data_IF_574737610538
#
_entry.id   IF_574737610538
#
_cell.length_a   1.000
_cell.length_b   1.000
_cell.length_c   1.000
_cell.angle_alpha   90.00
_cell.angle_beta   90.00
_cell.angle_gamma   90.00
#
_symmetry.space_group_name_H-M   'P 1'
#
loop_
_entity.id
_entity.type
_entity.pdbx_description
1 polymer ?
#
# COMPACT_ATOMS: atom_id res chain seq x y z
N UNK A 1 -12.23 -1.50 31.37
CA UNK A 1 -12.48 -1.00 30.46
C UNK A 1 -11.60 -0.12 29.98
N UNK A 2 -10.31 -0.86 29.07
CA UNK A 2 -9.12 -0.36 28.98
C UNK A 2 -8.86 -0.82 27.70
N UNK A 3 -9.66 -1.72 26.73
CA UNK A 3 -9.86 -1.94 25.46
C UNK A 3 -11.03 -1.28 24.67
N UNK A 4 -11.08 -1.22 23.38
CA UNK A 4 -12.67 -0.56 22.88
C UNK A 4 -12.43 0.81 22.11
N UNK A 5 -11.15 1.63 22.52
CA UNK A 5 -10.90 3.49 22.29
C UNK A 5 -10.18 3.78 20.96
N UNK A 6 -9.53 2.44 20.42
CA UNK A 6 -8.92 2.89 19.08
C UNK A 6 -9.72 2.33 17.82
N UNK A 7 -10.77 1.83 18.22
CA UNK A 7 -11.80 0.84 17.30
C UNK A 7 -12.22 2.23 15.89
N UNK A 8 -12.55 3.44 16.50
CA UNK A 8 -13.50 4.39 15.24
C UNK A 8 -12.88 5.67 14.77
N UNK A 9 -11.43 5.46 14.98
CA UNK A 9 -10.52 6.87 14.81
C UNK A 9 -9.95 6.47 12.95
N UNK A 10 -9.71 5.69 12.67
CA UNK A 10 -8.93 4.98 11.32
C UNK A 10 -10.08 5.23 10.48
N UNK A 11 -11.10 4.74 10.30
CA UNK A 11 -12.12 4.69 9.04
C UNK A 11 -12.57 6.23 8.18
N UNK A 12 -12.56 7.16 9.34
CA UNK A 12 -12.96 8.92 8.91
C UNK A 12 -11.85 9.51 7.93
N UNK A 13 -10.64 9.08 8.19
CA UNK A 13 -9.85 9.65 7.67
C UNK A 13 -9.46 9.00 6.06
N UNK A 14 -9.71 7.80 6.06
CA UNK A 14 -9.76 7.26 4.83
C UNK A 14 -10.58 7.82 3.75
N UNK A 15 -12.28 7.88 4.07
CA UNK A 15 -13.25 8.34 3.30
C UNK A 15 -13.29 9.61 2.94
N UNK A 16 -12.38 10.56 3.90
CA UNK A 16 -12.09 11.78 3.39
C UNK A 16 -11.32 12.00 2.25
N UNK A 17 -10.20 11.22 2.57
CA UNK A 17 -9.24 11.40 1.32
C UNK A 17 -9.90 10.94 0.02
N UNK A 18 -10.53 9.77 0.01
CA UNK A 18 -11.40 8.97 -1.09
C UNK A 18 -12.43 10.12 -1.53
N UNK A 19 -13.35 10.51 -0.80
CA UNK A 19 -13.84 11.50 -1.30
C UNK A 19 -13.42 13.01 -1.82
N UNK A 20 -12.02 13.47 -1.47
CA UNK A 20 -11.30 14.54 -2.05
C UNK A 20 -11.27 14.16 -3.42
N UNK A 21 -10.33 13.07 -3.64
CA UNK A 21 -9.72 12.53 -4.93
C UNK A 21 -10.72 12.00 -5.82
N UNK A 22 -12.13 11.79 -5.25
CA UNK A 22 -13.29 11.87 -6.67
C UNK A 22 -13.66 13.43 -7.15
N UNK A 23 -13.40 14.29 -6.50
CA UNK A 23 -14.62 15.67 -7.14
C UNK A 23 -13.23 16.54 -7.49
N UNK A 24 -11.80 16.72 -7.58
CA UNK A 24 -10.93 17.23 -8.38
C UNK A 24 -9.77 17.02 -9.20
N UNK A 25 -10.34 16.19 -9.66
CA UNK A 25 -9.17 15.51 -10.88
C UNK A 25 -9.64 14.75 -11.78
N UNK A 26 -10.40 15.07 -12.93
CA UNK A 26 -9.93 14.30 -14.16
C UNK A 26 -8.97 14.51 -14.99
N UNK A 27 -8.15 15.22 -14.30
CA UNK A 27 -6.85 15.51 -15.37
C UNK A 27 -5.33 14.63 -14.43
N UNK A 28 -5.97 14.08 -13.74
CA UNK A 28 -4.62 13.73 -13.09
C UNK A 28 -4.14 12.27 -13.73
N UNK A 29 -5.61 11.79 -14.71
CA UNK A 29 -4.80 10.55 -15.13
C UNK A 29 -3.65 10.85 -16.24
N UNK A 30 -3.26 11.86 -16.44
CA UNK A 30 -2.67 12.35 -17.42
C UNK A 30 -1.04 12.61 -17.11
N UNK A 31 -1.27 13.00 -16.05
CA UNK A 31 0.21 13.26 -15.14
C UNK A 31 1.00 12.36 -13.74
N UNK A 32 0.85 11.47 -14.55
CA UNK A 32 1.49 10.15 -13.64
C UNK A 32 2.96 10.13 -13.50
N UNK A 33 3.57 11.17 -13.13
CA UNK A 33 4.82 11.92 -13.22
C UNK A 33 5.88 10.45 -12.05
N UNK A 34 6.83 9.78 -12.21
CA UNK A 34 7.64 8.64 -11.23
C UNK A 34 7.31 9.49 -10.07
N UNK A 35 7.97 10.57 -9.78
CA UNK A 35 7.19 11.27 -8.45
C UNK A 35 6.20 11.30 -7.38
N UNK A 36 4.68 11.19 -8.32
CA UNK A 36 3.59 10.97 -8.25
C UNK A 36 3.50 9.43 -7.72
N UNK A 37 4.03 9.04 -8.08
CA UNK A 37 3.84 7.29 -7.72
C UNK A 37 4.34 7.11 -7.23
N UNK A 38 5.64 7.37 -6.29
CA UNK A 38 6.54 7.67 -5.52
C UNK A 38 5.75 8.06 -4.05
N UNK A 39 5.26 9.20 -4.05
CA UNK A 39 4.60 9.79 -3.25
C UNK A 39 2.88 9.08 -2.94
N UNK A 40 2.31 8.48 -3.58
CA UNK A 40 1.27 7.31 -3.24
C UNK A 40 1.60 6.23 -2.83
N UNK A 41 3.11 5.94 -3.15
CA UNK A 41 3.58 4.73 -2.47
C UNK A 41 4.02 4.96 -1.17
N UNK A 42 4.63 5.82 -0.98
CA UNK A 42 4.84 6.57 0.33
C UNK A 42 3.58 6.47 1.06
N UNK A 43 2.66 7.39 1.02
CA UNK A 43 1.25 7.23 1.59
C UNK A 43 0.45 6.45 2.08
N UNK A 44 0.63 4.96 1.14
CA UNK A 44 0.26 3.69 1.39
C UNK A 44 0.70 3.19 2.44
N UNK A 45 2.14 3.17 2.39
CA UNK A 45 3.05 2.32 2.99
C UNK A 45 3.23 2.69 4.42
N UNK A 46 2.58 4.29 4.83
CA UNK A 46 2.53 5.53 5.70
C UNK A 46 0.80 4.44 6.74
N UNK A 47 -0.22 4.90 5.60
CA UNK A 47 -1.15 4.13 6.32
C UNK A 47 -0.92 2.57 6.61
N UNK A 48 -0.47 2.15 5.69
CA UNK A 48 -0.23 0.39 6.25
C UNK A 48 0.36 0.11 7.36
N UNK A 49 1.71 0.59 7.74
CA UNK A 49 2.69 0.57 8.82
C UNK A 49 1.49 1.21 9.78
N UNK A 50 0.80 1.96 10.09
CA UNK A 50 0.11 2.93 11.26
C UNK A 50 -1.03 1.46 11.79
N UNK A 51 -1.82 0.81 10.59
CA UNK A 51 -2.73 0.08 10.31
C UNK A 51 -2.20 -1.34 10.75
N UNK A 52 -1.10 -1.80 10.70
CA UNK A 52 -1.09 -2.85 11.16
C UNK A 52 -0.16 -3.03 12.77
N UNK A 53 -1.06 -3.87 13.33
CA UNK A 53 -0.34 -3.84 14.96
C UNK A 53 0.56 -4.94 14.94
N UNK A 54 1.60 -3.96 15.39
CA UNK A 54 3.30 -4.47 15.58
C UNK A 54 3.99 -4.35 14.41
N UNK A 55 3.23 -3.34 13.83
CA UNK A 55 4.60 -2.53 12.99
C UNK A 55 4.91 -1.29 13.40
N UNK A 56 6.19 -1.15 13.17
CA UNK A 56 6.25 0.27 13.84
C UNK A 56 7.61 0.66 12.81
N UNK A 57 7.07 2.20 12.01
CA UNK A 57 7.95 2.78 11.25
C UNK A 57 9.20 3.34 11.42
N UNK A 58 10.00 2.88 12.59
CA UNK A 58 11.10 2.99 12.57
C UNK A 58 11.89 1.50 12.83
N UNK A 59 10.89 1.08 13.30
CA UNK A 59 11.56 -0.58 13.78
C UNK A 59 12.13 -1.01 12.45
N UNK A 60 12.42 -2.74 12.83
CA UNK A 60 12.58 -3.86 11.74
C UNK A 60 11.40 -4.73 12.20
N UNK A 61 10.82 -4.52 11.04
CA UNK A 61 9.44 -5.40 10.83
C UNK A 61 9.82 -6.90 10.68
N UNK A 62 8.69 -7.72 11.36
CA UNK A 62 9.54 -9.03 11.02
C UNK A 62 8.91 -9.77 9.36
N UNK A 63 9.46 -10.22 9.16
CA UNK A 63 8.49 -11.02 7.67
C UNK A 63 7.04 -11.25 7.41
N UNK A 64 6.70 -11.57 8.71
CA UNK A 64 4.89 -11.83 8.82
C UNK A 64 3.99 -10.38 8.83
N UNK A 65 4.90 -9.64 9.75
CA UNK A 65 4.13 -8.15 9.60
C UNK A 65 4.37 -7.52 8.66
N UNK A 66 5.80 -7.61 7.99
CA UNK A 66 6.23 -7.03 6.51
C UNK A 66 5.13 -7.29 5.44
N UNK A 67 4.79 -8.92 5.31
CA UNK A 67 3.96 -9.09 4.39
C UNK A 67 2.47 -8.70 4.81
N UNK A 68 2.26 -8.60 6.09
CA UNK A 68 0.88 -7.75 6.29
C UNK A 68 0.43 -6.42 5.90
N UNK A 69 1.52 -5.68 6.17
CA UNK A 69 1.94 -4.33 5.74
C UNK A 69 1.45 -4.28 4.21
N UNK A 70 2.26 -5.19 3.28
CA UNK A 70 2.59 -4.59 2.11
C UNK A 70 0.69 -4.95 1.53
N UNK A 71 0.07 -5.83 2.31
CA UNK A 71 -1.21 -6.45 1.28
C UNK A 71 -1.82 -5.26 2.35
N UNK A 72 -2.24 -4.97 3.03
CA UNK A 72 -2.69 -3.17 3.81
C UNK A 72 -2.29 -2.41 3.27
N UNK A 73 -0.95 -2.68 2.08
CA UNK A 73 -1.14 -0.71 1.72
C UNK A 73 -1.71 -1.03 -0.11
N UNK A 74 -1.60 -2.31 -0.42
CA UNK A 74 -1.94 -2.75 -2.20
C UNK A 74 -3.61 -2.49 -1.82
N UNK A 75 -4.74 -2.91 -0.91
CA UNK A 75 -5.74 -3.29 -0.57
C UNK A 75 -6.18 -1.60 -0.27
N UNK A 76 -5.69 -0.94 0.16
CA UNK A 76 -5.76 0.76 0.52
C UNK A 76 -5.62 1.36 -0.69
N UNK A 77 -4.47 0.74 -1.97
CA UNK A 77 -3.92 1.51 -2.70
C UNK A 77 -5.58 1.48 -4.18
N UNK A 78 -5.86 -0.30 -3.95
CA UNK A 78 -7.24 -0.13 -5.07
C UNK A 78 -8.46 0.08 -4.58
N UNK A 79 -8.52 0.20 -3.56
CA UNK A 79 -10.07 1.04 -2.49
C UNK A 79 -9.61 2.65 -2.74
N UNK A 80 -8.83 3.55 -2.78
CA UNK A 80 -7.97 4.85 -2.58
C UNK A 80 -7.78 5.31 -4.31
N UNK A 81 -6.86 4.95 -4.88
CA UNK A 81 -6.19 5.40 -6.07
C UNK A 81 -6.99 4.96 -7.36
N UNK A 82 -6.63 6.15 -8.34
CA UNK A 82 -7.41 6.23 -9.46
C UNK A 82 -6.45 4.79 -10.41
N UNK A 83 -7.50 3.49 -10.85
CA UNK A 83 -6.97 2.42 -11.53
C UNK A 83 -5.55 2.62 -12.33
N UNK A 84 -5.36 3.85 -12.83
CA UNK A 84 -4.13 4.37 -14.32
C UNK A 84 -3.13 4.62 -13.04
N UNK A 85 -3.16 4.96 -11.80
CA UNK A 85 -2.15 5.04 -10.88
C UNK A 85 -1.60 3.84 -10.36
N UNK A 86 -2.25 3.13 -10.07
CA UNK A 86 -1.92 1.49 -9.59
C UNK A 86 -1.63 1.13 -11.27
N UNK A 87 -1.89 1.32 -12.39
CA UNK A 87 -0.91 0.91 -13.83
C UNK A 87 0.41 1.16 -13.87
N UNK A 88 0.59 2.65 -13.76
CA UNK A 88 1.34 3.23 -13.65
C UNK A 88 2.74 2.88 -12.65
N UNK A 89 2.56 2.09 -11.18
CA UNK A 89 3.33 1.49 -10.48
C UNK A 89 3.93 0.25 -11.00
N UNK A 90 3.15 -0.35 -12.11
CA UNK A 90 3.32 -1.89 -12.31
C UNK A 90 1.96 -2.82 -12.45
N UNK A 91 1.00 -2.46 -12.08
CA UNK A 91 0.10 -2.46 -11.03
C UNK A 91 -0.01 -3.40 -10.00
N UNK A 92 -0.66 -3.99 -9.24
CA UNK A 92 -0.68 -4.07 -7.42
C UNK A 92 0.76 -4.99 -7.58
N UNK A 93 1.37 -5.58 -7.83
CA UNK A 93 2.47 -6.43 -8.25
C UNK A 93 3.67 -5.32 -8.16
N UNK A 94 3.23 -4.57 -9.10
CA UNK A 94 4.36 -3.43 -9.19
C UNK A 94 4.54 -2.17 -7.75
N UNK A 95 3.45 -2.64 -7.64
CA UNK A 95 3.05 -1.03 -6.41
C UNK A 95 3.90 -2.11 -4.88
N UNK A 96 3.30 -3.64 -4.62
CA UNK A 96 4.20 -4.19 -3.76
C UNK A 96 5.35 -4.11 -4.15
N UNK A 97 6.29 -4.34 -4.46
CA UNK A 97 7.33 -4.23 -4.70
C UNK A 97 8.47 -2.97 -4.60
N UNK A 98 7.48 -1.62 -4.71
CA UNK A 98 7.90 -0.56 -4.44
C UNK A 98 7.73 -0.14 -2.73
N UNK A 99 6.51 -1.03 -2.09
CA UNK A 99 6.42 -1.15 -0.82
C UNK A 99 7.26 -1.70 0.18
N UNK A 100 7.59 -2.94 -0.22
CA UNK A 100 8.70 -3.80 -0.02
C UNK A 100 10.11 -3.07 0.47
N UNK A 101 10.31 -2.49 -1.12
CA UNK A 101 11.82 -1.63 -1.07
C UNK A 101 12.11 -0.40 -0.20
N UNK A 102 10.42 0.13 0.29
CA UNK A 102 10.70 1.16 1.56
C UNK A 102 10.37 0.28 2.91
N UNK A 103 10.28 -0.92 2.87
CA UNK A 103 9.93 -1.38 4.64
C UNK A 103 11.52 -1.84 5.25
N UNK A 104 11.20 -1.32 6.34
CA UNK A 104 12.73 -1.28 7.33
C UNK A 104 12.64 -2.91 7.84
N UNK A 105 12.84 -4.11 6.87
CA UNK A 105 12.76 -4.85 7.40
C UNK A 105 13.79 -6.10 7.96
N UNK A 106 13.66 -6.84 8.94
CA UNK A 106 14.20 -8.05 9.69
C UNK A 106 15.14 -8.84 8.33
N UNK A 107 16.94 -8.46 9.27
CA UNK A 107 17.48 -9.04 7.70
C UNK A 107 17.51 -10.65 7.53
N UNK A 108 16.52 -11.40 7.79
CA UNK A 108 15.98 -12.85 6.71
C UNK A 108 15.14 -12.46 6.10
N UNK A 109 14.84 -11.23 6.18
CA UNK A 109 13.37 -10.75 5.04
C UNK A 109 13.92 -11.17 3.91
N UNK A 110 13.08 -11.30 3.00
CA UNK A 110 13.57 -11.54 1.31
C UNK A 110 12.39 -11.27 0.60
N UNK A 111 12.51 -11.17 -0.55
CA UNK A 111 11.50 -11.20 -2.13
C UNK A 111 10.60 -12.77 -1.69
N UNK A 112 11.00 -13.37 -1.31
CA UNK A 112 10.80 -14.85 -1.66
C UNK A 112 9.39 -15.14 -0.27
N UNK A 113 10.26 -15.04 0.96
CA UNK A 113 8.73 -15.19 2.37
C UNK A 113 8.61 -13.70 2.79
N UNK A 114 8.92 -12.27 2.11
CA UNK A 114 8.02 -11.86 2.66
C UNK A 114 7.39 -11.05 1.57
N UNK A 115 7.47 -11.05 0.15
CA UNK A 115 6.83 -10.39 -1.10
C UNK A 115 6.08 -11.50 -1.37
N UNK A 116 6.80 -12.36 -2.06
CA UNK A 116 6.07 -13.26 -2.81
C UNK A 116 5.10 -13.88 -2.68
N UNK A 117 4.74 -14.28 -1.16
CA UNK A 117 3.20 -14.94 -0.39
C UNK A 117 2.19 -13.92 -0.77
N UNK A 118 2.40 -12.71 -0.38
CA UNK A 118 1.00 -11.15 -1.06
C UNK A 118 1.03 -11.67 -2.47
N UNK A 119 1.91 -11.20 -3.35
CA UNK A 119 2.01 -11.38 -5.02
C UNK A 119 0.78 -12.53 -5.12
N UNK A 120 0.90 -13.86 -4.80
CA UNK A 120 0.70 -15.02 -5.26
C UNK A 120 -0.98 -14.51 -4.63
N UNK A 121 -1.25 -14.18 -3.70
CA UNK A 121 -2.58 -13.74 -3.01
C UNK A 121 -3.28 -12.94 -3.66
N UNK A 122 -2.66 -11.65 -4.60
CA UNK A 122 -3.50 -10.83 -5.34
C UNK A 122 -4.08 -11.41 -6.09
N UNK A 123 -4.65 -10.60 -6.96
CA UNK A 123 -5.67 -10.99 -7.78
C UNK A 123 -5.27 -10.68 -9.09
N UNK A 124 -4.79 -12.24 -10.02
CA UNK A 124 -3.67 -11.60 -11.06
C UNK A 124 -4.50 -10.82 -11.85
N UNK A 125 -3.95 -9.16 -12.14
CA UNK A 125 -4.68 -8.32 -13.59
C UNK A 125 -3.76 -9.80 -14.98
N UNK A 126 -4.89 -9.82 -15.88
CA UNK A 126 -4.23 -10.13 -17.06
C UNK A 126 -2.62 -9.68 -17.31
N UNK A 127 -1.25 -10.39 -17.04
CA UNK A 127 0.14 -9.91 -18.13
C UNK A 127 -0.80 -9.30 -19.36
N UNK A 128 -0.29 -7.78 -19.70
CA UNK A 128 -0.40 -7.66 -21.16
C UNK A 128 0.89 -8.15 -21.64
N UNK A 129 0.47 -8.91 -22.29
CA UNK A 129 1.77 -9.47 -23.41
C UNK A 129 2.32 -8.32 -24.41
N UNK A 130 2.96 -7.88 -24.02
CA UNK A 130 3.62 -6.96 -25.22
C UNK A 130 4.71 -6.59 -25.10
#
# INVERSE_FOLDING_TARGET
>A
MREIMLTAIIPAVGAYLIAALRKTYPWAALFLTQRRVEQMANAVTEYAINAVPGAVKDGKLSINVGSEVIAKAIQYAVDAAPAKAIEAAGGESGLAKIVFRKLNLEDAATEANTLAPVIQKLPHAPMTDR
#
